data_IF_660187056565
#
_entry.id   IF_660187056565
#
_cell.length_a   1.000
_cell.length_b   1.000
_cell.length_c   1.000
_cell.angle_alpha   90.00
_cell.angle_beta   90.00
_cell.angle_gamma   90.00
#
_symmetry.space_group_name_H-M   'P 1'
#
loop_
_entity.id
_entity.type
_entity.pdbx_description
1 polymer ?
#
# COMPACT_ATOMS: atom_id res chain seq x y z
N UNK A 1 3.57 -35.31 -9.35
CA UNK A 1 2.99 -33.95 -8.86
C UNK A 1 4.09 -32.85 -9.37
N UNK A 2 5.23 -33.02 -8.00
CA UNK A 2 5.87 -31.75 -8.46
C UNK A 2 6.65 -32.40 -9.92
N UNK A 3 7.53 -33.54 -10.26
CA UNK A 3 8.10 -33.20 -11.60
C UNK A 3 7.03 -32.70 -13.11
N UNK A 4 5.90 -32.82 -12.97
CA UNK A 4 5.11 -32.04 -13.88
C UNK A 4 4.72 -30.68 -14.21
N UNK A 5 4.76 -30.05 -12.72
CA UNK A 5 4.77 -28.63 -12.40
C UNK A 5 6.36 -28.01 -12.41
N UNK A 6 7.37 -28.91 -12.66
CA UNK A 6 8.61 -27.94 -12.70
C UNK A 6 8.80 -28.19 -14.38
N UNK A 7 8.46 -29.28 -14.81
CA UNK A 7 8.44 -29.38 -16.39
C UNK A 7 7.48 -28.34 -17.11
N UNK A 8 5.82 -28.42 -16.84
CA UNK A 8 5.61 -26.98 -17.23
C UNK A 8 6.29 -25.41 -16.74
N UNK A 9 6.70 -25.61 -15.81
CA UNK A 9 7.52 -24.33 -15.23
C UNK A 9 9.10 -23.97 -16.49
N UNK A 10 9.86 -24.98 -16.93
CA UNK A 10 10.58 -24.70 -17.67
C UNK A 10 10.21 -24.12 -19.00
N UNK A 11 9.10 -25.14 -19.58
CA UNK A 11 8.63 -24.69 -20.82
C UNK A 11 7.67 -23.17 -20.75
N UNK A 12 7.38 -22.83 -19.61
CA UNK A 12 7.01 -21.38 -19.85
C UNK A 12 8.14 -20.67 -19.42
N UNK A 13 9.09 -20.80 -19.11
CA UNK A 13 10.21 -19.68 -19.16
C UNK A 13 11.08 -19.95 -20.44
N UNK A 14 10.67 -20.86 -21.29
CA UNK A 14 11.37 -20.68 -22.90
C UNK A 14 10.66 -20.48 -23.53
N UNK A 15 9.23 -20.09 -23.29
CA UNK A 15 8.22 -19.75 -24.50
C UNK A 15 8.32 -18.90 -24.70
N UNK A 16 8.26 -18.52 -26.02
CA UNK A 16 8.16 -17.18 -26.66
C UNK A 16 6.82 -16.54 -26.57
N UNK A 17 5.79 -17.00 -26.99
CA UNK A 17 4.19 -16.98 -26.22
C UNK A 17 4.29 -15.88 -24.93
N UNK A 18 5.03 -16.64 -23.93
CA UNK A 18 5.08 -16.66 -22.70
C UNK A 18 6.10 -15.27 -22.14
N UNK A 19 7.30 -14.75 -22.98
CA UNK A 19 7.93 -13.39 -23.20
C UNK A 19 7.03 -12.01 -23.89
N UNK A 20 6.39 -12.66 -24.58
CA UNK A 20 5.41 -11.78 -25.49
C UNK A 20 4.23 -11.02 -24.89
N UNK A 21 3.83 -12.17 -23.50
CA UNK A 21 2.38 -11.75 -22.54
C UNK A 21 3.47 -10.93 -21.66
N UNK A 22 4.79 -11.43 -20.94
CA UNK A 22 5.48 -10.64 -20.40
C UNK A 22 5.72 -8.96 -20.57
N UNK A 23 6.23 -9.26 -21.92
CA UNK A 23 6.11 -7.35 -22.51
C UNK A 23 5.37 -7.05 -22.94
N UNK A 24 4.12 -7.36 -22.65
CA UNK A 24 2.65 -6.52 -23.14
C UNK A 24 2.09 -6.25 -21.90
N UNK A 25 2.60 -7.19 -20.91
CA UNK A 25 2.61 -6.26 -19.18
C UNK A 25 3.72 -5.52 -18.68
N UNK A 26 4.31 -5.25 -19.03
CA UNK A 26 5.23 -4.57 -18.65
C UNK A 26 4.83 -3.01 -19.89
N UNK A 27 4.46 -2.95 -20.68
CA UNK A 27 4.23 -1.56 -21.17
C UNK A 27 2.82 -0.84 -21.03
N UNK A 28 1.59 -2.18 -20.45
CA UNK A 28 0.60 -1.84 -20.13
C UNK A 28 1.01 -1.05 -18.44
N UNK A 29 1.81 -2.04 -17.59
CA UNK A 29 1.90 -1.50 -16.65
C UNK A 29 2.98 -0.41 -16.00
N UNK A 30 3.43 -0.15 -17.10
CA UNK A 30 4.25 1.46 -16.70
C UNK A 30 3.03 2.62 -16.55
N UNK A 31 1.95 2.46 -17.55
CA UNK A 31 1.29 3.50 -17.45
C UNK A 31 -0.35 3.27 -16.27
N UNK A 32 -0.11 2.04 -15.37
CA UNK A 32 -0.56 1.95 -14.04
C UNK A 32 0.41 2.11 -12.96
N UNK A 33 1.37 2.18 -12.83
CA UNK A 33 2.50 2.52 -11.51
C UNK A 33 2.38 3.87 -11.41
N UNK A 34 2.25 4.86 -12.62
CA UNK A 34 2.25 6.50 -12.23
C UNK A 34 1.01 7.02 -12.12
N UNK A 35 -0.34 5.98 -12.35
CA UNK A 35 -1.27 6.92 -12.13
C UNK A 35 -2.16 5.72 -10.91
N UNK A 36 -2.35 6.67 -9.83
CA UNK A 36 -3.17 6.64 -8.69
C UNK A 36 -4.64 6.68 -9.21
N UNK A 37 -4.91 4.98 -9.09
CA UNK A 37 -6.41 4.49 -9.83
C UNK A 37 -7.38 5.45 -9.17
N UNK A 38 -8.19 5.88 -9.94
CA UNK A 38 -9.48 6.61 -9.03
C UNK A 38 -10.67 5.58 -8.30
N UNK A 39 -11.12 6.32 -7.48
CA UNK A 39 -11.73 5.26 -6.40
C UNK A 39 -12.98 4.68 -7.11
N UNK A 40 -12.91 4.52 -8.50
CA UNK A 40 -13.93 3.44 -9.08
C UNK A 40 -13.11 2.38 -9.37
N UNK A 41 -11.50 2.10 -9.57
CA UNK A 41 -11.17 1.75 -10.31
C UNK A 41 -10.76 0.25 -8.91
N UNK A 42 -10.40 0.99 -7.74
CA UNK A 42 -9.95 0.48 -6.37
C UNK A 42 -11.09 -0.79 -6.02
N UNK A 43 -12.50 -1.18 -6.77
CA UNK A 43 -13.05 -1.81 -6.31
C UNK A 43 -13.13 -3.61 -7.04
N UNK A 44 -12.46 -3.35 -8.21
CA UNK A 44 -12.32 -5.09 -8.69
C UNK A 44 -10.57 -5.42 -8.89
N UNK A 45 -9.56 -4.70 -8.72
CA UNK A 45 -8.42 -5.42 -8.16
C UNK A 45 -7.46 -4.55 -7.73
N UNK A 46 -7.79 -4.71 -6.47
CA UNK A 46 -6.73 -3.93 -5.15
C UNK A 46 -5.21 -3.42 -5.33
N UNK A 47 -5.09 -2.38 -5.71
CA UNK A 47 -3.92 -1.96 -6.40
C UNK A 47 -2.80 -2.88 -6.30
N UNK A 48 -2.42 -2.88 -5.20
CA UNK A 48 -1.70 -4.13 -4.42
C UNK A 48 -1.22 -5.40 -5.29
N UNK A 49 -2.43 -5.88 -5.73
CA UNK A 49 -2.21 -7.30 -6.66
C UNK A 49 -1.43 -6.84 -8.07
N UNK A 50 -2.36 -5.69 -8.66
CA UNK A 50 -1.55 -5.78 -9.99
C UNK A 50 -0.08 -4.94 -9.65
N UNK A 51 0.17 -4.24 -9.08
CA UNK A 51 1.81 -4.02 -8.51
C UNK A 51 2.49 -5.20 -8.62
N UNK A 52 2.63 -6.19 -7.58
CA UNK A 52 3.01 -7.20 -7.71
C UNK A 52 3.48 -8.06 -9.12
N UNK A 53 2.21 -8.27 -9.72
CA UNK A 53 2.19 -9.11 -10.62
C UNK A 53 3.08 -8.12 -11.91
N UNK A 54 3.25 -6.63 -11.97
CA UNK A 54 4.03 -5.66 -12.32
C UNK A 54 5.47 -6.02 -12.37
N UNK A 55 5.99 -5.85 -11.06
CA UNK A 55 7.20 -6.59 -10.21
C UNK A 55 7.79 -7.29 -10.80
N UNK A 56 6.78 -8.47 -10.56
CA UNK A 56 7.16 -10.28 -11.10
C UNK A 56 7.63 -9.92 -12.67
N UNK A 57 6.67 -9.27 -13.37
CA UNK A 57 6.97 -9.19 -15.10
C UNK A 57 8.31 -8.78 -15.32
N UNK A 58 8.73 -7.49 -13.99
CA UNK A 58 9.91 -6.83 -14.59
C UNK A 58 11.05 -8.14 -14.59
N UNK A 59 10.95 -8.33 -13.29
CA UNK A 59 12.35 -9.54 -12.45
C UNK A 59 12.08 -10.55 -13.12
N UNK A 60 11.15 -11.50 -14.24
CA UNK A 60 10.86 -12.44 -15.26
C UNK A 60 11.53 -11.79 -16.30
N UNK A 61 11.80 -10.78 -16.77
CA UNK A 61 12.46 -10.44 -17.93
C UNK A 61 13.68 -10.09 -17.94
N UNK A 62 14.17 -9.78 -16.66
CA UNK A 62 15.32 -9.94 -16.39
C UNK A 62 16.39 -11.53 -16.11
N UNK A 63 15.66 -11.70 -15.22
CA UNK A 63 15.85 -13.02 -14.90
C UNK A 63 15.47 -14.95 -15.83
N UNK A 64 14.30 -14.50 -16.81
CA UNK A 64 13.94 -15.38 -17.03
C UNK A 64 13.33 -16.68 -17.01
N UNK A 65 13.20 -16.63 -15.48
CA UNK A 65 13.39 -17.89 -14.27
C UNK A 65 12.11 -17.23 -13.58
N UNK A 66 10.92 -17.98 -13.75
CA UNK A 66 9.63 -17.80 -12.61
C UNK A 66 10.36 -18.25 -11.48
N UNK A 67 11.20 -19.37 -11.18
CA UNK A 67 11.50 -19.08 -9.60
C UNK A 67 11.99 -18.39 -8.72
N UNK A 68 13.19 -17.57 -9.44
CA UNK A 68 13.87 -16.50 -9.46
C UNK A 68 13.36 -15.32 -9.02
N UNK A 69 11.82 -14.67 -10.03
CA UNK A 69 11.34 -14.16 -10.34
C UNK A 69 10.64 -14.02 -8.85
N UNK A 70 9.96 -15.06 -8.83
CA UNK A 70 8.66 -15.56 -7.37
C UNK A 70 8.83 -14.73 -6.36
N UNK A 71 11.08 -15.24 -6.33
CA UNK A 71 11.74 -15.28 -5.26
C UNK A 71 11.79 -13.70 -4.94
N UNK A 72 12.28 -13.25 -5.69
CA UNK A 72 12.61 -11.40 -5.98
C UNK A 72 11.59 -10.74 -5.44
N UNK A 73 10.58 -11.02 -6.39
CA UNK A 73 9.48 -10.29 -6.22
C UNK A 73 8.70 -10.69 -4.23
N UNK A 74 8.68 -11.41 -3.76
CA UNK A 74 8.77 -11.73 -2.54
C UNK A 74 9.63 -10.96 -1.49
N UNK A 75 10.58 -10.87 -1.61
CA UNK A 75 11.89 -9.96 -0.87
C UNK A 75 11.53 -9.04 -0.96
N UNK A 76 11.05 -8.56 -2.79
CA UNK A 76 10.72 -7.14 -2.44
C UNK A 76 9.63 -6.05 -2.08
N UNK A 77 8.48 -7.63 -1.97
CA UNK A 77 7.54 -7.24 -1.35
C UNK A 77 7.30 -6.75 -0.23
N UNK A 78 8.34 -7.67 0.67
CA UNK A 78 8.94 -7.88 2.55
C UNK A 78 9.40 -6.90 2.24
N UNK A 79 10.46 -6.25 1.58
CA UNK A 79 10.92 -4.65 2.05
C UNK A 79 10.05 -3.63 1.72
N UNK A 80 9.35 -3.58 1.34
CA UNK A 80 8.93 -2.52 0.56
C UNK A 80 8.07 -2.53 1.67
N UNK A 81 7.00 -3.22 2.22
CA UNK A 81 6.00 -3.44 3.08
C UNK A 81 5.87 -3.57 4.33
N UNK A 82 7.57 -3.89 4.80
CA UNK A 82 8.09 -3.86 6.05
C UNK A 82 9.68 -3.09 6.42
N UNK A 83 9.99 -3.05 5.70
CA UNK A 83 11.65 -2.72 5.80
C UNK A 83 11.69 -1.15 5.71
N UNK A 84 10.84 -0.60 4.48
CA UNK A 84 11.09 0.77 3.93
C UNK A 84 9.75 1.71 3.99
N UNK A 85 8.47 0.33 5.02
CA UNK A 85 7.66 1.32 5.25
C UNK A 85 7.25 1.96 6.56
N UNK A 86 6.95 3.14 6.58
CA UNK A 86 6.92 4.16 7.79
C UNK A 86 6.32 3.84 8.81
N UNK A 87 5.14 3.36 8.53
CA UNK A 87 3.60 2.88 9.40
C UNK A 87 4.11 1.52 9.86
N UNK A 88 5.06 0.84 9.46
CA UNK A 88 5.06 -0.53 9.97
C UNK A 88 6.15 -0.33 11.36
N UNK A 89 5.65 -1.81 11.63
CA UNK A 89 6.80 -1.60 13.33
C UNK A 89 8.02 -2.05 13.13
N UNK A 90 8.52 -2.62 11.61
CA UNK A 90 9.83 -3.23 11.57
C UNK A 90 10.60 -2.21 10.31
N UNK A 91 10.16 -0.87 10.64
CA UNK A 91 10.70 -0.20 9.49
C UNK A 91 11.92 0.68 9.87
N UNK A 92 13.35 -0.01 9.31
CA UNK A 92 14.55 0.33 9.49
C UNK A 92 14.87 2.01 8.71
N UNK A 93 13.86 2.54 8.41
CA UNK A 93 14.21 4.45 7.86
C UNK A 93 14.57 5.06 9.11
N UNK A 94 16.12 5.89 8.69
CA UNK A 94 16.03 6.93 9.86
C UNK A 94 15.06 8.46 9.84
N UNK A 95 14.55 8.55 11.27
CA UNK A 95 13.74 9.67 11.03
C UNK A 95 13.58 11.01 10.63
N UNK A 96 15.17 11.12 10.29
CA UNK A 96 15.94 11.94 9.32
C UNK A 96 14.81 12.12 8.03
N UNK A 97 14.56 10.67 7.37
CA UNK A 97 14.08 10.81 5.88
C UNK A 97 12.71 10.26 5.74
N UNK A 98 11.77 10.00 7.19
CA UNK A 98 10.52 10.16 7.37
C UNK A 98 9.96 11.13 7.07
N UNK A 99 9.13 11.10 6.22
CA UNK A 99 8.71 12.82 5.78
C UNK A 99 6.82 12.77 6.57
N UNK A 100 6.98 13.03 7.59
CA UNK A 100 5.81 13.87 8.32
C UNK A 100 5.06 14.57 7.56
N UNK A 101 4.28 14.12 6.19
CA UNK A 101 3.37 14.66 5.51
C UNK A 101 1.84 14.96 6.41
N UNK A 102 1.89 14.60 7.60
CA UNK A 102 0.71 14.28 8.13
C UNK A 102 0.11 15.95 8.74
N UNK A 103 0.82 16.86 8.53
CA UNK A 103 0.50 18.00 8.53
C UNK A 103 0.88 19.33 7.88
N UNK A 104 1.43 18.76 6.73
CA UNK A 104 1.76 19.50 5.24
C UNK A 104 0.44 19.13 4.36
N UNK A 105 -0.49 19.63 4.26
CA UNK A 105 -1.68 19.63 3.22
C UNK A 105 -0.87 20.10 2.00
N UNK A 106 -0.59 20.92 2.10
CA UNK A 106 -0.08 21.50 0.83
C UNK A 106 1.98 21.08 -0.05
N UNK A 107 2.13 20.41 1.08
CA UNK A 107 3.74 19.51 0.34
C UNK A 107 4.48 20.53 -0.43
N UNK A 108 4.65 20.97 0.60
CA UNK A 108 5.79 22.08 0.86
C UNK A 108 6.99 22.15 1.29
N UNK A 109 6.69 21.12 2.28
CA UNK A 109 7.99 20.69 3.42
C UNK A 109 7.81 21.28 4.65
N UNK A 110 7.39 22.60 4.68
CA UNK A 110 7.20 23.46 5.73
C UNK A 110 5.53 23.32 6.66
N UNK A 111 5.54 23.57 7.74
CA UNK A 111 4.19 23.48 8.88
C UNK A 111 3.93 25.49 8.80
N UNK A 112 2.64 25.22 7.47
CA UNK A 112 2.40 26.86 8.09
C UNK A 112 1.53 27.18 9.01
N UNK A 113 1.62 28.17 9.48
CA UNK A 113 0.29 29.12 10.15
C UNK A 113 -0.75 28.52 10.34
N UNK A 114 -0.96 28.75 8.83
CA UNK A 114 -2.67 28.07 8.75
C UNK A 114 -2.90 27.03 9.06
N UNK A 115 -2.17 26.02 8.67
CA UNK A 115 -2.20 24.47 8.77
C UNK A 115 -2.57 23.94 10.48
N UNK A 116 -1.64 24.73 11.18
CA UNK A 116 -1.51 24.62 12.68
C UNK A 116 -3.10 25.25 13.02
N UNK A 117 -3.20 26.46 12.54
CA UNK A 117 -4.53 26.60 13.37
C UNK A 117 -6.05 25.89 13.09
N UNK A 118 -6.05 24.98 11.64
CA UNK A 118 -6.96 23.99 11.49
C UNK A 118 -6.89 22.86 12.33
N UNK A 119 -5.12 22.40 12.15
CA UNK A 119 -5.32 20.97 13.12
C UNK A 119 -5.98 21.62 14.35
N UNK A 120 -5.59 22.49 15.01
CA UNK A 120 -6.44 23.12 15.85
C UNK A 120 -7.93 23.45 16.28
N UNK A 121 -8.01 24.02 15.88
CA UNK A 121 -9.89 23.71 15.21
C UNK A 121 -10.37 22.41 15.11
N UNK A 122 -9.72 21.92 14.27
CA UNK A 122 -10.04 20.03 14.58
C UNK A 122 -10.09 19.49 15.85
N UNK A 123 -8.84 19.34 16.67
CA UNK A 123 -8.46 19.17 17.96
C UNK A 123 -10.13 19.62 18.74
N UNK A 124 -10.04 20.96 18.75
CA UNK A 124 -11.29 21.42 19.63
C UNK A 124 -12.69 20.77 19.12
N UNK A 125 -13.22 20.84 17.86
CA UNK A 125 -14.25 19.63 17.29
C UNK A 125 -14.21 18.43 18.06
N UNK A 126 -13.20 18.01 17.49
CA UNK A 126 -12.93 16.32 18.06
C UNK A 126 -13.36 16.39 20.14
N UNK A 127 -12.47 17.28 20.15
CA UNK A 127 -12.77 16.55 22.08
C UNK A 127 -14.43 17.49 22.11
N UNK A 128 -14.86 18.49 21.69
CA UNK A 128 -16.16 19.03 21.73
C UNK A 128 -17.32 17.28 21.84
N UNK A 129 -17.15 16.78 20.68
CA UNK A 129 -17.50 15.51 20.24
C UNK A 129 -17.30 14.36 21.51
N UNK A 130 -15.80 14.07 21.78
CA UNK A 130 -15.85 13.23 22.44
C UNK A 130 -16.75 13.43 24.12
N UNK A 131 -16.61 14.74 24.07
CA UNK A 131 -17.50 14.79 25.58
C UNK A 131 -19.12 15.51 25.65
N UNK A 132 -19.61 15.30 24.31
CA UNK A 132 -21.02 15.25 24.05
C UNK A 132 -21.17 13.32 24.23
N UNK A 133 -20.40 12.98 23.31
CA UNK A 133 -20.78 11.58 23.56
C UNK A 133 -20.44 10.75 24.85
N UNK A 134 -19.24 11.12 25.46
CA UNK A 134 -19.41 10.97 27.06
C UNK A 134 -20.57 11.04 27.98
N UNK A 135 -20.71 12.16 27.76
CA UNK A 135 -22.51 12.37 28.59
C UNK A 135 -23.45 11.71 28.30
N UNK A 136 -23.42 11.38 26.71
CA UNK A 136 -24.80 10.91 26.13
C UNK A 136 -24.65 9.17 26.78
N UNK A 137 -23.10 8.64 26.92
CA UNK A 137 -23.11 6.99 27.37
C UNK A 137 -23.29 7.12 29.18
N UNK A 138 -22.62 8.58 29.30
CA UNK A 138 -23.16 8.11 30.87
C UNK A 138 -24.73 8.27 31.30
N UNK A 139 -25.44 8.96 30.74
CA UNK A 139 -27.18 8.96 30.67
C UNK A 139 -27.16 7.86 30.58
N UNK A 140 -26.99 7.21 29.34
CA UNK A 140 -27.46 5.53 29.26
C UNK A 140 -27.33 4.70 30.26
N UNK A 141 -26.02 4.43 30.93
CA UNK A 141 -25.81 3.79 31.92
C UNK A 141 -26.44 4.30 33.15
N UNK A 142 -26.76 5.46 33.40
CA UNK A 142 -27.74 5.92 34.21
C UNK A 142 -29.21 5.25 34.22
N UNK A 143 -29.95 5.68 33.26
CA UNK A 143 -30.77 5.10 32.57
C UNK A 143 -31.17 3.61 32.62
N UNK A 144 -30.34 2.75 32.53
CA UNK A 144 -30.32 1.40 32.51
C UNK A 144 -30.11 0.82 33.27
N UNK A 145 -29.42 1.41 34.90
CA UNK A 145 -28.94 0.89 36.22
C UNK A 145 -29.90 1.17 36.75
N UNK A 146 -31.44 2.09 36.65
CA UNK A 146 -32.63 2.44 37.49
C UNK A 146 -33.72 1.34 37.19
N UNK A 147 -33.51 0.45 37.07
CA UNK A 147 -34.93 -0.85 37.12
C UNK A 147 -34.36 -1.53 37.99
#
# INVERSE_FOLDING_TARGET
>A
MIKRVHKAVEYLNTSKYFIGIMMILLNIGSKYITVKLSKSQEAYVRNYVLREILIFSVCWMGTRDIYISLILTAVFFVLTQHLFNEESKFCILPKKYREYHLFDTNQDGEVSQQEINDAVALLDKVKKQKSTQHREKLYDYFTKNKV
#
